data_IF_483895200048
#
_entry.id   IF_483895200048
#
_cell.length_a   1.000
_cell.length_b   1.000
_cell.length_c   1.000
_cell.angle_alpha   90.00
_cell.angle_beta   90.00
_cell.angle_gamma   90.00
#
_symmetry.space_group_name_H-M   'P 1'
#
loop_
_entity.id
_entity.type
_entity.pdbx_description
1 polymer ?
#
# COMPACT_ATOMS: atom_id res chain seq x y z
N UNK A 1 15.43 20.36 -13.80
CA UNK A 1 14.52 20.39 -13.98
C UNK A 1 13.95 19.66 -12.79
N UNK A 2 13.59 19.85 -11.92
CA UNK A 2 12.77 19.36 -10.66
C UNK A 2 11.42 18.69 -10.94
N UNK A 3 11.30 17.74 -10.80
CA UNK A 3 9.78 16.50 -11.32
C UNK A 3 9.08 16.92 -9.56
N UNK A 4 8.16 17.44 -10.06
CA UNK A 4 7.36 17.74 -8.93
C UNK A 4 6.87 16.57 -7.70
N UNK A 5 7.32 16.68 -6.78
CA UNK A 5 6.96 15.64 -5.94
C UNK A 5 5.20 15.69 -6.00
N UNK A 6 4.98 14.39 -6.49
CA UNK A 6 3.28 14.10 -6.65
C UNK A 6 2.67 14.39 -5.11
N UNK A 7 2.76 15.27 -4.51
CA UNK A 7 1.94 15.38 -3.23
C UNK A 7 0.43 14.80 -3.25
N UNK A 8 0.09 13.65 -3.10
CA UNK A 8 -0.62 12.98 -3.13
C UNK A 8 -1.81 14.10 -1.78
N UNK A 9 -3.11 14.59 -2.20
CA UNK A 9 -3.92 15.43 -1.67
C UNK A 9 -4.08 14.94 -0.28
N UNK A 10 -3.73 15.62 0.88
CA UNK A 10 -3.80 14.77 2.42
C UNK A 10 -4.84 14.68 2.95
N UNK A 11 -6.01 14.89 2.51
CA UNK A 11 -7.61 14.10 2.84
C UNK A 11 -7.84 12.90 2.89
N UNK A 12 -7.15 12.24 2.15
CA UNK A 12 -7.65 10.61 1.98
C UNK A 12 -6.51 10.24 2.55
N UNK A 13 -5.07 10.04 2.74
CA UNK A 13 -4.41 9.44 3.78
C UNK A 13 -4.65 9.50 5.11
N UNK A 14 -5.21 10.99 5.55
CA UNK A 14 -5.18 10.80 7.22
C UNK A 14 -6.27 9.99 7.46
N UNK A 15 -7.56 9.83 6.34
CA UNK A 15 -8.71 8.96 6.92
C UNK A 15 -7.94 7.60 7.03
N UNK A 16 -7.09 7.32 5.90
CA UNK A 16 -6.91 5.70 5.83
C UNK A 16 -5.78 5.39 7.21
N UNK A 17 -4.94 6.05 7.63
CA UNK A 17 -4.19 6.02 8.68
C UNK A 17 -5.45 5.99 10.16
N UNK A 18 -6.52 6.95 10.02
CA UNK A 18 -7.09 7.27 11.05
C UNK A 18 -8.00 5.60 11.45
N UNK A 19 -8.25 5.39 10.30
CA UNK A 19 -8.60 3.79 9.91
C UNK A 19 -8.13 2.39 10.20
N UNK A 20 -6.96 3.10 10.43
CA UNK A 20 -5.90 2.04 10.46
C UNK A 20 -5.98 0.72 8.92
N UNK A 21 -6.50 1.21 8.40
CA UNK A 21 -6.08 0.53 6.80
C UNK A 21 -4.59 0.68 6.76
N UNK A 22 -4.11 1.45 6.78
CA UNK A 22 -2.71 1.94 6.24
C UNK A 22 -2.02 1.91 7.92
N UNK A 23 -1.15 1.67 7.76
CA UNK A 23 -0.51 1.45 9.45
C UNK A 23 1.35 1.40 9.38
N UNK A 24 1.76 1.50 7.93
CA UNK A 24 2.80 1.47 7.53
C UNK A 24 3.30 2.76 7.02
N UNK A 25 4.55 3.48 6.23
CA UNK A 25 5.07 4.37 5.45
C UNK A 25 4.75 4.13 4.41
N UNK A 26 4.16 4.83 3.74
CA UNK A 26 3.67 4.46 2.48
C UNK A 26 5.32 5.20 1.77
N UNK A 27 5.73 6.10 1.87
CA UNK A 27 7.41 6.79 1.14
C UNK A 27 8.47 5.72 1.47
N UNK A 28 8.30 5.30 2.58
CA UNK A 28 9.41 3.87 3.04
C UNK A 28 9.84 3.16 1.94
N UNK A 29 11.01 3.35 1.68
CA UNK A 29 12.10 2.51 0.85
C UNK A 29 11.48 0.91 0.76
N UNK A 30 11.30 0.59 1.67
CA UNK A 30 10.26 -1.20 1.60
C UNK A 30 9.47 -0.93 0.40
N UNK A 31 8.75 0.09 0.00
CA UNK A 31 7.48 -0.03 -0.56
C UNK A 31 7.73 0.22 -2.27
N UNK A 32 9.14 0.54 -2.12
CA UNK A 32 9.36 0.95 -3.30
C UNK A 32 9.94 -0.26 -4.36
N UNK A 33 9.63 0.00 -6.10
CA UNK A 33 9.96 -1.04 -7.03
C UNK A 33 11.20 -0.30 -7.68
N UNK A 34 12.12 -1.22 -8.07
CA UNK A 34 13.44 0.05 -9.00
C UNK A 34 12.44 -0.67 -10.63
N UNK A 35 12.60 0.23 -11.16
CA UNK A 35 12.21 0.33 -12.07
C UNK A 35 13.40 0.73 -13.21
N UNK A 36 13.22 0.53 -14.71
CA UNK A 36 14.44 0.70 -15.44
C UNK A 36 13.93 2.47 -16.37
N UNK A 37 14.79 3.24 -16.79
CA UNK A 37 14.61 4.29 -17.02
C UNK A 37 13.19 4.70 -17.86
N UNK A 38 12.49 3.55 -19.11
CA UNK A 38 11.72 3.42 -19.60
C UNK A 38 10.50 3.00 -18.69
N UNK A 39 10.23 2.03 -18.33
CA UNK A 39 9.17 1.58 -17.15
C UNK A 39 8.93 2.70 -16.11
N UNK A 40 9.55 3.18 -15.63
CA UNK A 40 9.42 4.49 -14.81
C UNK A 40 8.83 5.59 -15.34
N UNK A 41 9.45 6.42 -16.67
CA UNK A 41 8.86 7.12 -17.81
C UNK A 41 7.66 7.21 -18.05
N UNK A 42 6.67 5.35 -17.95
CA UNK A 42 5.70 5.27 -18.66
C UNK A 42 4.42 5.23 -16.85
N UNK A 43 4.99 4.59 -15.96
CA UNK A 43 4.73 4.77 -14.94
C UNK A 43 4.01 6.18 -14.03
N UNK A 44 4.78 7.21 -13.91
CA UNK A 44 4.81 8.15 -13.42
C UNK A 44 3.69 8.97 -14.46
N UNK A 45 3.31 8.71 -15.63
CA UNK A 45 2.44 9.52 -16.57
C UNK A 45 0.56 9.06 -15.46
N UNK A 46 0.55 10.43 -14.87
CA UNK A 46 -0.14 10.93 -14.08
C UNK A 46 -2.03 10.63 -14.60
N UNK A 47 -1.92 10.78 -15.90
CA UNK A 47 -2.96 10.84 -16.91
C UNK A 47 -3.57 9.81 -17.42
N UNK A 48 -2.63 8.57 -18.39
CA UNK A 48 -2.61 7.39 -18.63
C UNK A 48 -1.17 6.43 -18.54
N UNK A 49 -1.19 6.01 -17.33
CA UNK A 49 0.26 5.16 -17.82
C UNK A 49 -0.03 4.30 -18.37
N UNK A 50 1.30 4.47 -19.19
CA UNK A 50 1.58 3.32 -20.11
C UNK A 50 1.79 1.74 -19.35
N UNK A 51 2.39 1.81 -18.28
CA UNK A 51 3.04 0.62 -17.68
C UNK A 51 2.38 0.27 -15.83
N UNK A 52 1.91 -0.96 -15.86
CA UNK A 52 0.94 -0.88 -14.62
C UNK A 52 2.03 -2.26 -14.31
N UNK A 53 1.90 -2.49 -13.03
CA UNK A 53 2.57 -3.68 -12.45
C UNK A 53 1.87 -4.22 -11.60
N UNK A 54 0.98 -5.30 -12.27
CA UNK A 54 0.11 -6.44 -11.51
C UNK A 54 1.01 -7.38 -10.93
N UNK A 55 0.55 -8.13 -9.81
CA UNK A 55 1.12 -8.81 -9.12
C UNK A 55 1.06 -10.27 -10.04
N UNK A 56 1.80 -11.27 -10.14
CA UNK A 56 1.48 -12.53 -10.52
C UNK A 56 0.72 -13.06 -10.26
N UNK A 57 0.61 -13.72 -9.12
CA UNK A 57 -0.26 -14.44 -8.39
C UNK A 57 -0.98 -13.87 -7.38
N UNK A 58 -2.12 -13.07 -7.98
CA UNK A 58 -3.23 -12.16 -6.59
C UNK A 58 -3.84 -13.12 -5.66
N UNK A 59 -3.86 -14.45 -5.98
CA UNK A 59 -4.33 -15.28 -4.82
C UNK A 59 -3.34 -15.22 -3.95
N UNK A 60 -1.99 -15.44 -4.05
CA UNK A 60 -1.48 -15.45 -2.55
C UNK A 60 -1.43 -14.35 -1.74
N UNK A 61 -1.11 -12.64 -2.44
CA UNK A 61 -1.52 -12.03 -1.89
C UNK A 61 -2.90 -11.42 -0.76
N UNK A 62 -3.93 -12.17 -1.53
CA UNK A 62 -5.38 -12.23 -1.06
C UNK A 62 -5.48 -12.93 0.43
N UNK A 63 -4.54 -14.12 0.56
CA UNK A 63 -4.46 -15.31 1.23
C UNK A 63 -3.72 -14.97 2.35
N UNK A 64 -2.63 -14.07 2.07
CA UNK A 64 -1.86 -12.97 3.19
C UNK A 64 -3.04 -12.36 3.77
N UNK A 65 -3.48 -11.44 3.15
CA UNK A 65 -3.93 -10.42 3.69
C UNK A 65 -4.96 -11.28 4.46
N UNK A 66 -6.17 -12.32 4.41
CA UNK A 66 -7.08 -12.56 5.20
C UNK A 66 -6.56 -13.46 6.23
N UNK A 67 -5.61 -14.45 6.47
CA UNK A 67 -4.77 -14.47 7.33
C UNK A 67 -3.89 -13.81 8.52
N UNK A 68 -3.90 -12.56 8.29
CA UNK A 68 -2.97 -11.51 8.98
C UNK A 68 -4.96 -10.96 9.79
N UNK A 69 -5.83 -10.66 8.87
CA UNK A 69 -7.10 -10.21 9.25
C UNK A 69 -7.79 -11.35 10.53
N UNK A 70 -7.13 -12.20 10.24
CA UNK A 70 -8.12 -13.15 11.28
C UNK A 70 -7.18 -13.51 12.25
N UNK A 71 -5.61 -13.46 12.00
CA UNK A 71 -4.89 -13.18 13.15
C UNK A 71 -5.45 -11.98 14.20
N UNK A 72 -5.46 -10.78 13.59
CA UNK A 72 -5.73 -9.50 14.28
C UNK A 72 -6.76 -9.52 15.16
N UNK A 73 -8.20 -9.99 14.64
CA UNK A 73 -9.32 -10.76 15.20
C UNK A 73 -9.09 -11.58 16.64
N UNK A 74 -8.13 -12.82 16.24
CA UNK A 74 -8.05 -13.28 17.26
C UNK A 74 -7.07 -12.66 18.54
N UNK A 75 -6.44 -12.13 17.84
CA UNK A 75 -5.60 -11.32 18.76
C UNK A 75 -6.70 -10.31 19.80
N UNK A 76 -7.35 -9.41 19.40
CA UNK A 76 -8.44 -8.41 19.78
C UNK A 76 -8.97 -9.31 20.41
N UNK A 77 -9.74 -10.44 19.93
CA UNK A 77 -10.93 -11.25 21.40
C UNK A 77 -10.28 -11.72 22.25
N UNK A 78 -8.63 -12.35 22.22
CA UNK A 78 -8.24 -12.57 23.74
C UNK A 78 -7.87 -11.63 24.05
N UNK A 79 -7.12 -10.05 23.47
CA UNK A 79 -7.71 -8.97 24.56
C UNK A 79 -8.67 -8.67 25.56
N UNK A 80 -10.21 -8.73 25.00
CA UNK A 80 -10.88 -8.97 25.47
C UNK A 80 -11.52 -9.66 26.72
N UNK A 81 -10.95 -11.03 26.35
CA UNK A 81 -10.91 -12.07 27.62
C UNK A 81 -10.01 -11.78 28.67
N UNK A 82 -9.44 -10.75 28.28
CA UNK A 82 -8.58 -10.57 30.17
C UNK A 82 -8.74 -9.20 30.98
N UNK A 83 -9.90 -8.71 30.52
CA UNK A 83 -11.30 -7.85 32.19
C UNK A 83 -12.09 -9.12 32.64
#
# INVERSE_FOLDING_TARGET
MAGRDAKMPPTYTILWYDANIINFDLTSVENRIALCPTCHAEFDQTADPGFVSLPMDLQYFIDVELDERQKKKLALKNREDVH
#
